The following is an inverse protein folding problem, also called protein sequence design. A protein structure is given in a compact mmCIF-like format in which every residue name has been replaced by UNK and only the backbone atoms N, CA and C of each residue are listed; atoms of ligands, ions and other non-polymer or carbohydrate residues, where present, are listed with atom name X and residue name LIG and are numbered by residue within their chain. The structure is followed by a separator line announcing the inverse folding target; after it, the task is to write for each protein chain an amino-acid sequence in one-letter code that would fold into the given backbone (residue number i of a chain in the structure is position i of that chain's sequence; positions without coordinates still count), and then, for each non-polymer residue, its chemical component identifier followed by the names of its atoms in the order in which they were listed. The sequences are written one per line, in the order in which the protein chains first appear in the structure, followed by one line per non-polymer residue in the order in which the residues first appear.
data_IF_794810250920
#
_entry.id   IF_794810250920
#
_cell.length_a   1.000
_cell.length_b   1.000
_cell.length_c   1.000
_cell.angle_alpha   90.00
_cell.angle_beta   90.00
_cell.angle_gamma   90.00
#
_symmetry.space_group_name_H-M   'P 1'
#
loop_
_entity.id
_entity.type
_entity.pdbx_description
1 polymer ?
#
# COMPACT_ATOMS: atom_id res chain seq x y z
N UNK A 1 -24.57 -39.95 18.27
CA UNK A 1 -24.27 -38.92 18.15
C UNK A 1 -23.74 -38.82 19.57
N UNK A 2 -22.58 -39.17 19.68
CA UNK A 2 -21.92 -39.13 21.02
C UNK A 2 -21.74 -37.58 21.53
N UNK A 3 -22.06 -36.85 22.78
CA UNK A 3 -22.08 -36.03 23.24
C UNK A 3 -20.49 -34.86 23.34
N UNK A 4 -19.48 -35.93 22.78
CA UNK A 4 -18.20 -35.72 22.22
C UNK A 4 -18.05 -35.24 21.26
N UNK A 5 -18.69 -36.06 20.17
CA UNK A 5 -18.29 -35.73 18.83
C UNK A 5 -19.16 -34.04 18.61
N UNK A 6 -20.28 -33.90 18.96
CA UNK A 6 -20.72 -32.81 18.92
C UNK A 6 -19.97 -31.27 19.82
N UNK A 7 -19.27 -31.86 20.84
CA UNK A 7 -18.92 -30.81 21.32
C UNK A 7 -17.05 -30.58 20.44
N UNK A 8 -16.68 -31.53 19.52
CA UNK A 8 -15.33 -31.68 18.54
C UNK A 8 -15.73 -31.39 17.32
N UNK A 9 -17.14 -30.80 17.06
CA UNK A 9 -17.82 -29.96 15.59
C UNK A 9 -17.53 -28.86 16.33
N UNK A 10 -17.86 -28.05 17.26
CA UNK A 10 -18.38 -27.13 17.99
C UNK A 10 -17.20 -25.94 18.02
N UNK A 11 -15.88 -26.78 18.55
CA UNK A 11 -14.35 -26.54 18.56
C UNK A 11 -13.75 -26.14 16.99
N UNK A 12 -13.98 -27.32 16.25
CA UNK A 12 -13.62 -27.20 15.26
C UNK A 12 -14.13 -26.17 14.33
N UNK A 13 -15.70 -25.77 14.21
CA UNK A 13 -15.73 -24.80 14.04
C UNK A 13 -15.48 -23.10 14.19
N UNK A 14 -15.52 -23.25 15.72
CA UNK A 14 -15.04 -22.22 15.82
C UNK A 14 -12.85 -21.39 15.85
N UNK A 15 -12.52 -22.43 16.09
CA UNK A 15 -11.03 -22.51 15.45
C UNK A 15 -10.94 -22.20 14.16
N UNK A 16 -11.71 -22.67 12.78
CA UNK A 16 -11.92 -22.35 11.59
C UNK A 16 -12.00 -20.54 11.31
N UNK A 17 -12.91 -20.35 12.25
CA UNK A 17 -13.88 -18.78 12.30
C UNK A 17 -12.48 -17.96 12.59
N UNK A 18 -11.56 -18.77 13.53
CA UNK A 18 -10.33 -17.68 14.18
C UNK A 18 -9.36 -17.63 13.68
N UNK A 19 -9.14 -18.68 12.60
CA UNK A 19 -8.24 -18.73 11.27
C UNK A 19 -8.38 -17.83 10.08
N UNK A 20 -9.75 -17.80 9.87
CA UNK A 20 -10.26 -16.50 8.30
C UNK A 20 -9.88 -15.44 9.05
N UNK A 21 -10.65 -14.98 10.08
CA UNK A 21 -10.60 -13.93 11.11
C UNK A 21 -8.84 -13.00 10.59
N UNK A 22 -8.13 -14.37 11.22
CA UNK A 22 -6.50 -13.60 11.14
C UNK A 22 -6.12 -13.68 9.87
N UNK A 23 -6.50 -14.35 8.82
CA UNK A 23 -6.23 -13.99 7.43
C UNK A 23 -6.76 -12.68 6.69
N UNK A 24 -8.20 -12.42 7.51
CA UNK A 24 -9.02 -11.02 6.99
C UNK A 24 -7.90 -9.55 7.33
N UNK A 25 -7.27 -9.95 8.36
CA UNK A 25 -6.31 -8.63 8.70
C UNK A 25 -5.22 -8.52 7.95
N UNK A 26 -4.15 -9.03 7.14
CA UNK A 26 -3.21 -8.89 6.50
C UNK A 26 -3.49 -9.17 4.98
N UNK A 27 -4.51 -9.84 4.54
CA UNK A 27 -5.14 -9.16 3.37
C UNK A 27 -5.63 -7.68 3.32
N UNK A 28 -6.32 -6.94 4.01
CA UNK A 28 -6.60 -5.37 4.43
C UNK A 28 -5.21 -5.10 4.23
N UNK A 29 -4.75 -5.09 4.53
CA UNK A 29 -2.88 -4.08 4.92
C UNK A 29 -3.00 -4.44 3.45
N UNK A 30 -2.62 -5.53 2.58
CA UNK A 30 -2.09 -5.47 1.35
C UNK A 30 -2.58 -4.58 0.39
N UNK A 31 -4.24 -4.39 0.67
CA UNK A 31 -5.22 -3.53 -0.34
C UNK A 31 -4.93 -2.26 -0.05
N UNK A 32 -4.17 -1.89 0.94
CA UNK A 32 -4.05 -0.73 1.84
C UNK A 32 -2.37 0.06 1.29
N UNK A 33 -1.86 -0.85 1.14
CA UNK A 33 -0.72 -0.80 0.48
C UNK A 33 -0.37 -0.82 -0.75
N UNK A 34 -1.57 -1.06 -1.71
CA UNK A 34 -1.84 -1.13 -2.94
C UNK A 34 -2.37 0.46 -3.34
N UNK A 35 -3.39 0.59 -2.65
CA UNK A 35 -4.25 1.54 -3.11
C UNK A 35 -3.21 3.24 -2.45
N UNK A 36 -2.22 2.72 -1.87
CA UNK A 36 -1.11 4.29 -1.44
C UNK A 36 -0.41 4.24 -2.17
N UNK A 37 0.15 2.82 -3.04
CA UNK A 37 1.10 2.89 -4.29
C UNK A 37 0.33 3.72 -5.34
N UNK A 38 -0.76 3.27 -6.09
CA UNK A 38 -1.33 3.71 -7.04
C UNK A 38 -1.23 5.15 -6.94
N UNK A 39 -2.14 5.69 -5.41
CA UNK A 39 -2.25 6.94 -5.27
C UNK A 39 -0.67 7.65 -5.65
N UNK A 40 0.63 7.30 -4.87
CA UNK A 40 1.79 7.83 -4.60
C UNK A 40 2.19 7.84 -6.78
N UNK A 41 1.88 7.16 -6.96
CA UNK A 41 2.34 6.43 -8.24
C UNK A 41 1.59 7.54 -9.78
N UNK A 42 0.51 7.32 -9.29
CA UNK A 42 -0.48 8.79 -9.89
C UNK A 42 -0.28 9.96 -9.40
N UNK A 43 0.10 10.34 -8.23
CA UNK A 43 0.21 11.74 -7.47
C UNK A 43 1.57 12.10 -8.84
N UNK A 44 2.44 11.00 -8.84
CA UNK A 44 3.92 11.94 -9.54
C UNK A 44 3.73 12.18 -10.90
N UNK A 45 2.32 11.16 -11.48
CA UNK A 45 2.48 10.90 -12.65
C UNK A 45 1.79 12.70 -13.36
N UNK A 46 0.64 13.13 -12.40
CA UNK A 46 -0.36 14.38 -12.67
C UNK A 46 0.59 15.27 -12.18
N UNK A 47 1.23 15.27 -11.08
CA UNK A 47 2.35 16.32 -11.00
C UNK A 47 3.46 16.68 -12.04
N UNK A 48 4.25 15.70 -12.53
CA UNK A 48 4.52 15.66 -13.76
C UNK A 48 4.29 16.19 -14.92
N UNK A 49 2.95 15.95 -15.21
CA UNK A 49 1.87 16.53 -15.81
C UNK A 49 1.72 18.20 -16.23
N UNK A 50 1.54 18.99 -15.00
CA UNK A 50 1.38 19.95 -14.35
C UNK A 50 3.00 20.40 -14.22
N UNK A 51 3.79 20.78 -14.02
CA UNK A 51 4.87 20.80 -13.61
C UNK A 51 5.76 20.96 -15.18
N UNK A 52 5.30 20.05 -16.04
CA UNK A 52 5.80 20.05 -17.27
C UNK A 52 6.26 21.26 -17.59
N UNK A 53 5.83 22.59 -17.59
CA UNK A 53 6.02 23.64 -17.98
C UNK A 53 6.75 24.53 -17.05
N UNK A 54 6.96 23.84 -16.12
CA UNK A 54 7.86 24.83 -14.80
C UNK A 54 9.76 24.43 -14.93
N UNK A 55 9.71 23.33 -15.33
CA UNK A 55 11.08 22.83 -15.38
C UNK A 55 11.39 21.94 -14.36
N UNK A 56 10.23 21.46 -13.16
CA UNK A 56 10.22 21.25 -11.83
C UNK A 56 9.69 19.71 -12.43
N UNK A 57 10.53 18.76 -13.36
CA UNK A 57 10.49 17.80 -13.09
C UNK A 57 10.76 16.50 -12.35
N UNK A 58 9.75 15.82 -11.55
CA UNK A 58 10.53 14.84 -11.13
C UNK A 58 10.25 13.42 -11.68
N UNK A 59 11.67 13.49 -12.84
CA UNK A 59 11.62 11.89 -13.50
C UNK A 59 11.33 10.66 -12.98
N UNK A 60 10.43 10.13 -13.97
CA UNK A 60 9.65 8.76 -13.53
C UNK A 60 10.51 7.84 -14.02
N UNK A 61 11.68 7.38 -13.09
CA UNK A 61 12.64 5.70 -13.66
C UNK A 61 12.06 4.97 -12.74
N UNK A 62 12.20 4.02 -12.88
CA UNK A 62 12.10 2.74 -11.81
C UNK A 62 12.50 3.43 -10.78
N UNK A 63 13.86 3.91 -10.07
CA UNK A 63 13.89 4.35 -9.45
C UNK A 63 13.16 5.22 -8.47
N UNK A 64 12.65 6.38 -8.81
CA UNK A 64 11.40 7.07 -8.38
C UNK A 64 10.30 6.35 -8.29
N UNK A 65 9.75 5.74 -9.02
CA UNK A 65 8.37 4.99 -9.14
C UNK A 65 8.49 3.67 -8.09
N UNK A 66 9.24 3.53 -7.52
CA UNK A 66 9.60 2.45 -7.12
C UNK A 66 9.82 2.78 -5.68
N UNK A 67 10.20 3.86 -5.43
CA UNK A 67 10.50 4.50 -3.68
C UNK A 67 8.80 5.20 -3.57
N UNK A 68 7.78 5.79 -4.63
CA UNK A 68 6.68 6.09 -4.70
C UNK A 68 6.01 5.04 -4.72
N UNK A 69 6.15 3.71 -5.28
CA UNK A 69 4.90 2.72 -4.62
C UNK A 69 5.45 1.68 -3.88
N UNK A 70 6.12 1.51 -3.52
CA UNK A 70 6.55 1.30 -1.65
C UNK A 70 6.15 2.47 -0.54
N UNK A 71 6.22 3.57 -0.88
CA UNK A 71 5.78 4.34 0.26
C UNK A 71 4.58 4.78 -0.25
N UNK A 72 4.19 5.00 -1.24
CA UNK A 72 2.80 5.34 -1.60
C UNK A 72 2.77 7.45 -1.97
N UNK A 73 1.96 8.10 -1.18
CA UNK A 73 1.70 9.07 -0.75
C UNK A 73 2.93 9.77 0.27
N UNK A 74 3.39 9.13 1.06
CA UNK A 74 5.08 10.15 2.02
C UNK A 74 6.03 9.83 1.07
N UNK A 75 6.10 8.93 -0.10
CA UNK A 75 7.44 8.87 -0.38
C UNK A 75 7.21 9.95 -1.91
N UNK A 76 5.88 10.32 -2.38
CA UNK A 76 5.50 11.75 -3.49
C UNK A 76 6.46 12.92 -2.51
N UNK A 77 5.99 12.57 -1.31
CA UNK A 77 6.18 13.72 -0.49
C UNK A 77 8.05 14.29 -0.33
N UNK A 78 8.98 12.80 0.07
CA UNK A 78 9.76 12.05 -0.12
C UNK A 78 10.77 13.13 -0.88
N UNK A 79 10.05 12.63 -2.68
CA UNK A 79 10.66 13.32 -3.90
C UNK A 79 10.85 14.45 -4.21
N UNK A 80 9.51 14.93 -3.87
CA UNK A 80 9.32 16.47 -3.47
C UNK A 80 10.79 17.29 -2.79
N UNK A 81 10.58 17.27 -1.38
CA UNK A 81 11.53 17.57 -0.74
C UNK A 81 12.88 17.35 -0.95
N UNK A 82 13.33 16.35 -1.30
CA UNK A 82 14.44 16.03 -1.70
C UNK A 82 14.79 17.07 -3.09
N UNK A 83 14.26 16.93 -3.98
CA UNK A 83 14.04 17.70 -5.33
C UNK A 83 14.13 19.70 -5.06
N UNK A 84 13.36 20.22 -3.86
CA UNK A 84 13.75 21.10 -2.87
C UNK A 84 14.83 21.77 -2.55
N UNK A 85 15.42 20.39 -2.16
CA UNK A 85 16.72 20.49 -1.50
C UNK A 85 18.01 20.47 -2.13
N UNK A 86 17.40 20.02 -2.99
CA UNK A 86 18.89 19.99 -4.54
C UNK A 86 18.87 20.86 -5.64
N UNK A 87 17.78 21.76 -5.14
CA UNK A 87 17.35 22.86 -6.26
C UNK A 87 17.83 24.62 -5.40
N UNK A 88 18.39 24.10 -3.96
CA UNK A 88 18.90 25.83 -3.42
C UNK A 88 20.47 25.16 -3.84
#
# INVERSE_FOLDING_TARGET
MSTLELVAYGVAGILLLLMCFAFFKPLRAIFAMLLQAIGGGLGLYIFNLIFAKTGFFVGINIVTASICGVLGLPGFCLLLLGKMLYML
#
